data_IF_946063816181
#
_entry.id   IF_946063816181
#
_cell.length_a   1.000
_cell.length_b   1.000
_cell.length_c   1.000
_cell.angle_alpha   90.00
_cell.angle_beta   90.00
_cell.angle_gamma   90.00
#
_symmetry.space_group_name_H-M   'P 1'
#
loop_
_entity.id
_entity.type
_entity.pdbx_description
1 polymer ?
#
# COMPACT_ATOMS: atom_id res chain seq x y z
N UNK A 1 9.51 1.23 24.98
CA UNK A 1 11.08 0.65 25.79
C UNK A 1 11.38 0.07 25.52
N UNK A 2 13.08 -0.13 24.64
CA UNK A 2 13.46 -1.29 24.50
C UNK A 2 13.68 -2.29 25.39
N UNK A 3 13.27 -3.69 25.30
CA UNK A 3 13.50 -4.55 26.25
C UNK A 3 14.69 -5.50 25.54
N UNK A 4 16.04 -5.39 26.51
CA UNK A 4 16.85 -5.89 26.49
C UNK A 4 16.57 -7.27 27.14
N UNK A 5 16.37 -8.24 26.22
CA UNK A 5 15.89 -10.13 27.12
C UNK A 5 15.17 -11.36 26.68
N UNK A 6 15.63 -12.12 26.95
CA UNK A 6 14.77 -13.04 25.72
C UNK A 6 13.91 -13.69 26.01
N UNK A 7 13.35 -14.52 25.00
CA UNK A 7 11.56 -14.88 25.00
C UNK A 7 11.51 -14.97 26.77
N UNK A 8 11.91 -15.56 27.67
CA UNK A 8 11.50 -16.24 29.10
C UNK A 8 10.94 -14.55 29.48
N UNK A 9 12.13 -13.39 29.42
CA UNK A 9 12.17 -12.36 30.11
C UNK A 9 10.99 -11.50 29.59
N UNK A 10 10.99 -11.54 28.18
CA UNK A 10 9.43 -11.13 27.59
C UNK A 10 8.13 -11.22 28.01
N UNK A 11 8.00 -12.98 27.92
CA UNK A 11 6.79 -13.61 28.98
C UNK A 11 6.31 -12.99 29.96
N UNK A 12 7.56 -13.14 31.28
CA UNK A 12 7.51 -12.76 32.91
C UNK A 12 6.62 -11.37 32.48
N UNK A 13 7.31 -9.93 31.77
CA UNK A 13 6.85 -9.13 31.56
C UNK A 13 5.43 -8.53 31.48
N UNK A 14 5.00 -9.55 29.90
CA UNK A 14 3.90 -9.77 29.91
C UNK A 14 2.71 -10.30 30.61
N UNK A 15 3.29 -11.38 31.94
CA UNK A 15 2.36 -11.89 32.65
C UNK A 15 2.31 -11.43 33.61
N UNK A 16 3.30 -10.33 33.98
CA UNK A 16 2.98 -8.98 35.34
C UNK A 16 2.21 -8.33 34.93
N UNK A 17 2.09 -8.05 33.36
CA UNK A 17 1.48 -6.88 33.07
C UNK A 17 -0.41 -7.08 32.73
N UNK A 18 -0.38 -8.55 32.85
CA UNK A 18 -1.66 -8.75 32.97
C UNK A 18 -2.36 -9.19 34.33
N UNK A 19 -1.51 -9.11 35.05
CA UNK A 19 -1.61 -9.58 36.50
C UNK A 19 -1.80 -8.21 36.98
N UNK A 20 -1.43 -7.38 36.23
CA UNK A 20 -1.78 -5.97 37.29
C UNK A 20 -2.91 -4.77 36.71
N UNK A 21 -3.84 -6.03 35.72
CA UNK A 21 -4.98 -5.18 34.60
C UNK A 21 -5.09 -5.13 33.43
N UNK A 22 -4.03 -5.26 33.10
CA UNK A 22 -3.64 -5.20 31.35
C UNK A 22 -4.27 -6.78 30.78
N UNK A 23 -5.43 -5.98 29.84
CA UNK A 23 -5.46 -7.26 28.65
C UNK A 23 -4.58 -7.40 27.35
N UNK A 24 -4.94 -8.47 26.76
CA UNK A 24 -3.75 -9.00 25.55
C UNK A 24 -4.74 -8.06 24.53
N UNK A 25 -4.28 -7.44 23.79
CA UNK A 25 -4.81 -6.53 22.51
C UNK A 25 -5.17 -7.65 21.59
N UNK A 26 -6.09 -7.11 20.63
CA UNK A 26 -6.59 -7.88 19.47
C UNK A 26 -5.74 -7.57 18.75
N UNK A 27 -5.90 -8.83 17.33
CA UNK A 27 -5.12 -7.98 16.05
C UNK A 27 -5.46 -7.00 15.48
N UNK A 28 -4.28 -6.39 15.18
CA UNK A 28 -4.65 -4.78 14.69
C UNK A 28 -5.09 -3.41 15.65
N UNK A 29 -4.86 -4.15 16.76
CA UNK A 29 -5.85 -2.92 17.92
C UNK A 29 -4.99 -1.96 18.01
N UNK A 30 -3.32 -1.92 18.00
CA UNK A 30 -3.07 -0.69 17.80
C UNK A 30 -2.54 -0.01 16.66
N UNK A 31 -3.06 -0.28 15.86
CA UNK A 31 -3.09 0.22 14.41
C UNK A 31 -4.44 1.11 13.98
N UNK A 32 -5.95 0.46 14.63
CA UNK A 32 -6.92 0.81 14.61
C UNK A 32 -6.93 1.70 15.29
N UNK A 33 -6.28 1.71 16.78
CA UNK A 33 -6.34 3.08 17.97
C UNK A 33 -5.50 3.74 17.36
N UNK A 34 -4.29 3.63 16.59
CA UNK A 34 -3.77 5.22 15.86
C UNK A 34 -4.68 5.75 14.77
N UNK A 35 -5.21 4.96 13.88
CA UNK A 35 -6.03 5.78 12.89
C UNK A 35 -7.04 6.22 13.59
N UNK A 36 -8.34 5.96 14.91
CA UNK A 36 -8.79 6.37 15.51
C UNK A 36 -8.68 7.77 15.57
N UNK A 37 -7.34 7.49 16.42
CA UNK A 37 -6.25 9.17 16.95
C UNK A 37 -5.65 10.11 16.17
N UNK A 38 -6.21 9.88 15.18
CA UNK A 38 -5.51 10.38 13.74
C UNK A 38 -3.93 10.56 13.86
N UNK A 39 -3.14 9.47 14.45
CA UNK A 39 -1.89 9.60 14.52
C UNK A 39 -1.44 8.84 13.15
N UNK A 40 -2.29 8.13 12.13
CA UNK A 40 -1.93 7.41 10.60
C UNK A 40 -3.11 7.43 10.18
N UNK A 41 -2.88 7.86 8.74
CA UNK A 41 -4.34 7.68 7.63
C UNK A 41 -4.71 6.11 7.34
N UNK A 42 -5.72 6.00 6.74
CA UNK A 42 -5.95 4.97 6.33
C UNK A 42 -4.98 4.13 5.39
N UNK A 43 -4.12 5.15 4.45
CA UNK A 43 -3.26 4.33 3.05
C UNK A 43 -2.11 3.61 4.17
N UNK A 44 -1.56 4.66 5.42
CA UNK A 44 -1.08 4.14 6.19
C UNK A 44 -1.22 2.75 7.38
N UNK A 45 -2.18 2.91 7.26
CA UNK A 45 -2.83 1.35 8.50
C UNK A 45 -2.97 0.41 7.51
N UNK A 46 -3.25 0.68 5.89
CA UNK A 46 -3.03 -0.70 5.53
C UNK A 46 -1.38 -0.86 4.97
N UNK A 47 -1.03 0.08 4.90
CA UNK A 47 0.79 0.10 4.32
C UNK A 47 1.42 -0.77 5.66
N UNK A 48 1.15 -0.74 7.11
CA UNK A 48 1.19 -1.50 8.39
C UNK A 48 0.90 -3.32 7.94
N UNK A 49 -0.27 -3.55 7.32
CA UNK A 49 -0.53 -5.10 7.14
C UNK A 49 0.11 -5.22 6.07
N UNK A 50 0.58 -4.16 4.81
CA UNK A 50 1.43 -4.50 3.56
C UNK A 50 2.43 -5.39 3.88
N UNK A 51 3.40 -4.51 4.92
CA UNK A 51 4.93 -4.82 5.39
C UNK A 51 4.59 -5.88 6.40
N UNK A 52 3.56 -6.31 6.92
CA UNK A 52 3.46 -7.72 7.87
C UNK A 52 3.19 -9.01 6.81
N UNK A 53 2.59 -8.50 5.50
CA UNK A 53 2.43 -9.61 4.77
C UNK A 53 3.73 -9.99 3.26
N UNK A 54 4.09 -9.42 3.27
CA UNK A 54 5.18 -9.06 2.36
C UNK A 54 5.90 -10.12 1.85
N UNK A 55 5.99 -10.42 0.86
CA UNK A 55 6.63 -11.61 0.85
C UNK A 55 8.04 -11.70 0.25
N UNK A 56 8.42 -10.18 -0.62
CA UNK A 56 9.46 -9.92 -0.99
C UNK A 56 10.17 -8.47 -0.44
N UNK A 57 11.33 -8.59 -0.58
CA UNK A 57 11.90 -7.09 -0.41
C UNK A 57 11.40 -6.09 -1.06
N UNK A 58 11.48 -6.06 -2.14
CA UNK A 58 10.70 -5.37 -3.03
C UNK A 58 8.78 -4.87 -2.51
N UNK A 59 8.16 -6.00 -2.48
CA UNK A 59 6.73 -5.46 -1.38
C UNK A 59 7.34 -5.01 -0.38
N UNK A 60 8.04 -5.19 0.50
CA UNK A 60 8.33 -4.68 1.79
C UNK A 60 8.38 -3.24 1.61
N UNK A 61 9.60 -2.96 1.01
CA UNK A 61 9.87 -1.73 0.51
C UNK A 61 9.02 -0.51 -0.13
N UNK A 62 8.00 -1.27 -0.82
CA UNK A 62 6.79 -0.23 -1.30
C UNK A 62 6.05 0.03 -0.42
N UNK A 63 5.62 -0.79 0.82
CA UNK A 63 4.75 -0.65 1.82
C UNK A 63 5.82 0.25 2.38
N UNK A 64 6.85 0.38 3.19
CA UNK A 64 7.37 1.20 4.08
C UNK A 64 7.09 2.50 2.82
N UNK A 65 7.14 3.16 1.84
CA UNK A 65 6.97 4.35 1.17
C UNK A 65 5.77 4.68 1.31
N UNK A 66 4.61 3.63 1.05
CA UNK A 66 3.77 4.29 1.67
C UNK A 66 2.96 4.34 3.15
N UNK A 67 3.98 4.09 4.01
CA UNK A 67 3.94 4.03 5.58
C UNK A 67 4.49 5.36 5.97
N UNK A 68 5.41 5.86 5.13
CA UNK A 68 5.80 7.02 5.18
C UNK A 68 5.16 8.58 4.89
N UNK A 69 3.65 8.36 4.33
CA UNK A 69 2.62 9.04 3.40
C UNK A 69 3.54 9.46 2.61
N UNK A 70 4.03 9.19 1.81
CA UNK A 70 3.83 9.46 0.28
C UNK A 70 3.05 9.87 -0.46
N UNK A 71 1.77 8.47 -0.86
CA UNK A 71 0.68 8.46 -1.37
C UNK A 71 -0.51 9.54 -0.71
N UNK A 72 -0.51 9.58 0.80
CA UNK A 72 -1.56 10.58 1.61
C UNK A 72 -0.67 11.84 0.88
N UNK A 73 0.17 11.74 1.13
CA UNK A 73 0.65 13.52 0.61
C UNK A 73 -0.28 13.46 -0.93
N UNK A 74 0.52 12.86 -1.74
CA UNK A 74 0.19 13.21 -3.14
C UNK A 74 -1.26 13.60 -3.19
N UNK A 75 -2.37 12.43 -2.62
CA UNK A 75 -3.63 12.31 -2.84
C UNK A 75 -4.20 13.80 -2.25
N UNK A 76 -3.67 14.93 -0.84
CA UNK A 76 -3.89 15.60 -0.28
C UNK A 76 -3.63 16.95 -1.42
N UNK A 77 -2.39 16.87 -1.30
CA UNK A 77 -2.07 18.04 -2.61
C UNK A 77 -2.78 18.08 -3.82
N UNK A 78 -3.20 16.92 -4.48
CA UNK A 78 -4.09 16.86 -5.49
C UNK A 78 -5.72 16.98 -5.08
N UNK A 79 -6.32 16.85 -4.09
CA UNK A 79 -7.54 17.39 -3.65
C UNK A 79 -7.58 18.91 -3.10
N UNK A 80 -6.09 19.65 -2.86
CA UNK A 80 -6.14 21.16 -2.59
C UNK A 80 -6.38 21.37 -3.82
N UNK A 81 -5.38 21.30 -4.60
CA UNK A 81 -5.77 21.98 -6.23
C UNK A 81 -7.08 21.78 -6.56
N UNK A 82 -7.69 21.04 -6.48
CA UNK A 82 -9.05 20.81 -6.92
C UNK A 82 -10.26 21.61 -6.23
N UNK A 83 -9.77 22.23 -4.67
CA UNK A 83 -10.20 22.71 -4.31
C UNK A 83 -10.11 24.20 -4.41
N UNK A 84 -8.91 24.52 -4.86
CA UNK A 84 -8.67 26.11 -5.21
C UNK A 84 -9.46 26.11 -6.46
N UNK A 85 -9.09 25.37 -7.54
CA UNK A 85 -9.79 25.21 -8.87
C UNK A 85 -11.31 25.43 -8.70
N UNK A 86 -12.07 24.83 -7.47
CA UNK A 86 -13.54 25.41 -7.76
C UNK A 86 -13.86 26.27 -6.81
N UNK A 87 -13.09 26.50 -5.64
CA UNK A 87 -13.38 28.08 -5.07
C UNK A 87 -13.38 29.62 -6.18
N UNK A 88 -12.23 29.24 -7.38
CA UNK A 88 -12.03 30.06 -8.61
C UNK A 88 -12.91 30.44 -9.31
N UNK A 89 -13.84 29.43 -9.39
CA UNK A 89 -14.92 28.96 -9.86
C UNK A 89 -15.89 29.83 -9.76
N UNK A 90 -15.84 29.12 -8.08
CA UNK A 90 -17.36 29.66 -6.93
C UNK A 90 -17.17 31.52 -7.08
N UNK A 91 -15.72 32.28 -6.95
CA UNK A 91 -15.73 33.51 -6.84
C UNK A 91 -15.59 34.26 -8.41
N UNK A 92 -15.38 33.52 -9.09
CA UNK A 92 -15.91 34.08 -10.36
C UNK A 92 -17.40 34.21 -11.28
N UNK A 93 -18.23 33.19 -10.57
CA UNK A 93 -19.63 33.41 -10.09
C UNK A 93 -20.39 34.14 -9.81
N UNK A 94 -19.93 34.74 -8.25
CA UNK A 94 -20.55 35.32 -7.20
C UNK A 94 -20.27 36.88 -7.65
N UNK A 95 -18.98 36.84 -8.00
CA UNK A 95 -18.14 38.44 -7.82
C UNK A 95 -17.46 38.66 -9.02
N UNK A 96 -18.35 38.55 -10.46
CA UNK A 96 -17.85 39.12 -11.87
C UNK A 96 -17.23 40.14 -11.72
N UNK A 97 -17.62 41.12 -11.44
CA UNK A 97 -17.22 43.15 -11.55
C UNK A 97 -15.69 42.74 -10.66
N UNK A 98 -14.86 41.96 -9.46
CA UNK A 98 -13.77 41.75 -9.11
C UNK A 98 -12.78 41.45 -10.51
N UNK A 99 -11.85 42.62 -10.91
CA UNK A 99 -10.96 42.52 -11.75
C UNK A 99 -9.57 41.89 -11.47
N UNK A 100 -9.33 42.08 -10.24
CA UNK A 100 -8.63 41.73 -9.32
C UNK A 100 -8.17 39.87 -9.53
N UNK A 101 -9.54 39.15 -9.54
CA UNK A 101 -9.04 37.55 -9.95
C UNK A 101 -9.10 37.53 -11.34
N UNK A 102 -8.52 36.59 -11.39
CA UNK A 102 -8.10 35.77 -12.54
C UNK A 102 -9.17 34.87 -13.26
N UNK A 103 -9.59 35.39 -14.36
CA UNK A 103 -11.26 34.63 -14.96
C UNK A 103 -10.98 33.36 -15.36
N UNK A 104 -11.55 32.52 -14.54
CA UNK A 104 -12.00 31.22 -15.23
C UNK A 104 -12.34 31.04 -15.89
N UNK A 105 -12.10 31.20 -17.14
CA UNK A 105 -12.31 30.56 -18.47
C UNK A 105 -12.96 29.07 -18.78
N UNK A 106 -13.70 29.03 -19.65
CA UNK A 106 -14.25 27.82 -20.14
C UNK A 106 -12.99 26.69 -20.20
N UNK A 107 -12.45 27.34 -21.18
CA UNK A 107 -10.92 26.48 -21.74
C UNK A 107 -9.82 26.20 -20.78
N UNK A 108 -9.63 26.80 -19.28
CA UNK A 108 -8.65 27.20 -18.42
C UNK A 108 -9.02 25.74 -17.51
N UNK A 109 -10.66 26.01 -17.30
CA UNK A 109 -10.92 24.98 -16.47
C UNK A 109 -11.27 23.48 -17.17
N UNK A 110 -11.08 23.48 -18.77
CA UNK A 110 -11.05 22.24 -19.19
C UNK A 110 -9.77 21.95 -19.29
N UNK A 111 -8.43 22.57 -19.28
CA UNK A 111 -6.91 22.48 -19.21
C UNK A 111 -6.58 21.94 -18.02
N UNK A 112 -7.13 22.74 -16.82
CA UNK A 112 -7.03 21.85 -15.34
C UNK A 112 -7.56 20.51 -15.12
N UNK A 113 -8.89 20.34 -15.78
CA UNK A 113 -9.28 18.75 -15.04
C UNK A 113 -9.32 17.88 -16.58
N UNK A 114 -8.46 18.21 -17.28
CA UNK A 114 -7.48 17.10 -18.70
C UNK A 114 -6.01 16.92 -17.12
N UNK A 115 -5.89 17.95 -16.93
CA UNK A 115 -4.66 17.33 -16.04
C UNK A 115 -4.63 16.82 -14.63
N UNK A 116 -5.92 16.60 -13.92
CA UNK A 116 -6.05 15.84 -13.30
C UNK A 116 -6.64 14.58 -13.73
N UNK A 117 -7.70 14.33 -14.66
CA UNK A 117 -7.33 13.00 -15.72
C UNK A 117 -6.62 12.40 -15.80
N UNK A 118 -5.41 12.95 -15.79
CA UNK A 118 -4.34 12.53 -16.42
C UNK A 118 -3.37 12.01 -15.02
N UNK A 119 -3.15 12.61 -14.84
CA UNK A 119 -2.89 12.56 -12.92
C UNK A 119 -3.66 11.14 -12.45
N UNK A 120 -4.34 11.32 -12.03
CA UNK A 120 -5.34 10.13 -11.71
C UNK A 120 -5.15 8.79 -12.63
N UNK A 121 -5.32 8.91 -13.67
CA UNK A 121 -5.16 8.05 -14.95
C UNK A 121 -3.80 6.88 -14.66
N UNK A 122 -2.61 8.03 -14.53
CA UNK A 122 -1.64 7.36 -14.17
C UNK A 122 -1.01 6.89 -12.84
N UNK A 123 -1.96 7.18 -11.94
CA UNK A 123 -1.96 6.95 -10.27
C UNK A 123 -2.58 5.21 -10.87
N UNK A 124 -3.90 5.25 -11.47
CA UNK A 124 -4.63 4.59 -11.15
C UNK A 124 -3.63 3.06 -12.07
N UNK A 125 -2.78 3.09 -13.03
CA UNK A 125 -2.20 2.60 -13.72
C UNK A 125 -0.80 1.56 -13.10
N UNK A 126 -0.32 2.73 -12.14
CA UNK A 126 1.07 2.34 -11.47
C UNK A 126 0.39 1.35 -10.40
N UNK A 127 -1.11 2.01 -9.68
CA UNK A 127 -1.95 0.70 -8.54
C UNK A 127 -1.69 -0.53 -8.90
N UNK A 128 -2.12 -1.08 -10.60
CA UNK A 128 -1.88 -1.99 -11.09
C UNK A 128 -0.98 -2.64 -10.98
N UNK A 129 0.08 -2.20 -11.61
CA UNK A 129 1.69 -2.62 -11.22
C UNK A 129 2.04 -3.44 -9.81
N UNK A 130 1.96 -2.06 -8.81
CA UNK A 130 1.93 -2.29 -7.36
C UNK A 130 1.45 -3.48 -6.80
N UNK A 131 0.11 -3.60 -7.06
CA UNK A 131 -0.96 -5.05 -7.08
C UNK A 131 0.20 -6.36 -6.90
N UNK A 132 0.46 -6.58 -8.25
CA UNK A 132 1.19 -7.41 -8.75
C UNK A 132 2.61 -7.65 -8.04
N UNK A 133 3.36 -6.79 -7.78
CA UNK A 133 4.48 -6.80 -6.85
C UNK A 133 4.17 -7.50 -5.90
N UNK A 134 2.92 -6.59 -4.87
CA UNK A 134 2.55 -7.27 -3.47
C UNK A 134 1.81 -8.45 -3.40
N UNK A 135 1.02 -8.92 -4.63
CA UNK A 135 0.31 -10.21 -4.01
C UNK A 135 1.03 -11.56 -4.89
N UNK A 136 2.15 -10.99 -6.05
CA UNK A 136 2.67 -12.05 -6.59
C UNK A 136 1.21 -12.15 -8.01
N UNK A 137 2.09 -13.27 -8.83
CA UNK A 137 1.24 -13.87 -9.97
C UNK A 137 0.90 -15.30 -9.59
N UNK A 138 -0.16 -16.09 -9.70
CA UNK A 138 0.00 -16.96 -9.39
C UNK A 138 -0.16 -17.69 -10.73
N UNK A 139 1.28 -18.15 -10.80
CA UNK A 139 1.78 -19.05 -12.24
C UNK A 139 1.12 -20.72 -11.70
N UNK A 140 0.62 -21.26 -13.25
CA UNK A 140 0.61 -23.05 -12.93
C UNK A 140 1.65 -22.97 -14.26
N UNK A 141 2.80 -24.28 -14.02
CA UNK A 141 3.54 -24.97 -15.01
C UNK A 141 2.78 -26.17 -15.48
N UNK A 142 2.17 -26.32 -16.59
CA UNK A 142 1.48 -27.51 -17.41
C UNK A 142 2.40 -28.36 -18.31
N UNK A 143 2.30 -29.49 -18.39
CA UNK A 143 2.92 -30.30 -19.49
C UNK A 143 2.93 -31.90 -19.42
N UNK A 144 3.47 -32.31 -20.12
CA UNK A 144 3.60 -34.05 -20.28
C UNK A 144 4.32 -34.40 -19.30
N UNK A 145 3.93 -35.33 -18.46
CA UNK A 145 5.46 -36.12 -17.63
C UNK A 145 6.82 -35.51 -17.98
N UNK A 146 7.52 -35.79 -17.29
CA UNK A 146 9.02 -35.90 -17.41
C UNK A 146 9.72 -34.75 -18.79
N UNK A 147 8.91 -33.47 -18.71
CA UNK A 147 9.45 -32.60 -20.02
C UNK A 147 10.52 -31.01 -18.72
N UNK A 148 10.84 -31.78 -17.83
CA UNK A 148 11.56 -30.97 -16.80
C UNK A 148 10.79 -29.73 -15.85
N UNK A 149 9.57 -29.71 -16.19
CA UNK A 149 8.41 -28.70 -15.65
C UNK A 149 8.97 -28.35 -13.89
N UNK A 150 9.36 -29.62 -12.81
CA UNK A 150 10.14 -29.25 -11.48
C UNK A 150 11.67 -28.36 -11.72
N UNK A 151 12.28 -28.81 -13.03
CA UNK A 151 13.73 -28.50 -12.99
C UNK A 151 13.65 -26.47 -13.62
N UNK A 152 12.22 -26.60 -14.34
CA UNK A 152 12.13 -24.87 -14.53
C UNK A 152 11.28 -23.99 -13.30
N UNK A 153 10.98 -25.00 -12.56
CA UNK A 153 9.98 -24.61 -11.40
C UNK A 153 11.58 -24.07 -10.43
N UNK A 154 12.16 -24.83 -9.77
CA UNK A 154 13.43 -25.10 -9.03
C UNK A 154 14.01 -23.63 -9.49
N UNK A 155 14.88 -23.89 -11.11
CA UNK A 155 15.47 -22.58 -12.04
C UNK A 155 14.78 -21.15 -11.64
N UNK A 156 13.79 -21.29 -11.82
CA UNK A 156 12.87 -20.03 -11.07
C UNK A 156 13.09 -19.69 -9.78
N UNK A 157 12.72 -20.31 -8.58
CA UNK A 157 12.42 -20.35 -7.42
C UNK A 157 13.92 -20.12 -7.08
N UNK A 158 15.09 -20.31 -7.31
CA UNK A 158 16.34 -20.10 -7.27
C UNK A 158 16.69 -21.05 -5.70
N UNK A 159 15.57 -22.44 -5.78
CA UNK A 159 15.67 -22.95 -4.26
C UNK A 159 15.39 -24.72 -4.87
N UNK A 160 15.92 -25.83 -4.79
CA UNK A 160 15.22 -26.89 -4.83
C UNK A 160 14.20 -26.94 -3.82
N UNK A 161 13.17 -26.67 -4.68
CA UNK A 161 11.70 -27.01 -3.87
C UNK A 161 10.34 -27.83 -4.40
N UNK A 162 10.54 -27.79 -5.60
CA UNK A 162 10.02 -29.53 -6.48
C UNK A 162 11.23 -30.82 -6.46
N UNK A 163 10.43 -32.11 -6.32
CA UNK A 163 11.38 -33.40 -6.06
C UNK A 163 11.50 -33.29 -7.57
N UNK A 164 12.61 -33.18 -8.29
CA UNK A 164 13.04 -34.20 -9.92
C UNK A 164 13.48 -35.20 -9.68
N UNK A 165 12.44 -36.27 -10.65
CA UNK A 165 12.77 -37.84 -10.72
C UNK A 165 12.27 -37.81 -11.78
N UNK A 166 13.03 -38.89 -12.15
CA UNK A 166 12.63 -39.77 -13.91
C UNK A 166 11.28 -40.68 -14.10
N UNK A 167 10.75 -40.84 -12.87
CA UNK A 167 9.50 -41.46 -12.43
C UNK A 167 8.18 -40.25 -12.33
N UNK A 168 7.42 -40.93 -13.62
CA UNK A 168 6.39 -40.13 -13.65
C UNK A 168 5.08 -39.82 -12.87
N UNK A 169 4.62 -38.38 -12.26
CA UNK A 169 3.68 -38.94 -11.21
C UNK A 169 4.20 -38.48 -9.93
N UNK A 170 5.23 -37.79 -9.72
CA UNK A 170 6.36 -37.19 -8.33
C UNK A 170 6.28 -35.66 -7.96
N UNK A 171 5.24 -35.17 -8.91
CA UNK A 171 5.47 -34.15 -8.76
C UNK A 171 3.73 -33.12 -9.08
#
# INVERSE_FOLDING_TARGET
RDRHGGIAVTNEILQLAIREGARMAEPGEFTKRAFLNGRIDLTQAEAIMDIIRAKTDKAMNVAVRQLDGSLSKLINDTRQEILNTLAQVEVNIDYPEYDDVEEMTTQLLKEKTQEFENLLTTLLKTARRGKILREGIATAIIGRPNVGKSSLLNNLLREEKAIVTDIAGTT
#
